data_IF_748698354269
#
_entry.id   IF_748698354269
#
_cell.length_a   1.000
_cell.length_b   1.000
_cell.length_c   1.000
_cell.angle_alpha   90.00
_cell.angle_beta   90.00
_cell.angle_gamma   90.00
#
_symmetry.space_group_name_H-M   'P 1'
#
loop_
_entity.id
_entity.type
_entity.pdbx_description
1 polymer ?
#
# COMPACT_ATOMS: atom_id res chain seq x y z
N UNK A 1 3.54 11.84 -10.29
CA UNK A 1 3.87 10.80 -8.96
C UNK A 1 2.44 9.52 -9.33
N UNK A 2 3.62 8.42 -8.67
CA UNK A 2 2.71 7.22 -8.59
C UNK A 2 2.57 6.64 -7.12
N UNK A 3 2.29 5.56 -6.87
CA UNK A 3 2.42 4.35 -5.84
C UNK A 3 2.05 3.24 -6.62
N UNK A 4 2.86 2.17 -6.03
CA UNK A 4 2.90 0.57 -6.79
C UNK A 4 1.95 -0.04 -5.64
N UNK A 5 0.94 -0.69 -6.07
CA UNK A 5 -0.16 -1.54 -5.36
C UNK A 5 0.73 -2.85 -5.32
N UNK A 6 0.58 -3.74 -4.16
CA UNK A 6 1.17 -4.53 -3.67
C UNK A 6 -0.09 -5.91 -3.47
N UNK A 7 -0.35 -7.10 -3.52
CA UNK A 7 -0.49 -7.59 -3.08
C UNK A 7 -0.37 -8.64 -2.24
N UNK A 8 -1.23 -8.44 -0.85
CA UNK A 8 -0.87 -8.48 0.63
C UNK A 8 -1.95 -9.55 0.92
N UNK A 9 -3.14 -9.23 0.58
CA UNK A 9 -4.13 -9.51 1.36
C UNK A 9 -4.72 -11.26 1.32
N UNK A 10 -3.70 -11.97 0.23
CA UNK A 10 -4.00 -13.33 -0.14
C UNK A 10 -5.63 -13.29 -1.49
N UNK A 11 -5.90 -12.42 -1.53
CA UNK A 11 -7.39 -12.43 -2.08
C UNK A 11 -6.96 -12.47 -3.78
N UNK A 12 -7.63 -13.44 -4.52
CA UNK A 12 -7.22 -13.70 -5.80
C UNK A 12 -8.28 -12.57 -6.88
N UNK A 13 -8.93 -11.85 -6.33
CA UNK A 13 -9.83 -11.33 -6.85
C UNK A 13 -9.48 -9.10 -7.23
N UNK A 14 -7.94 -9.15 -6.18
CA UNK A 14 -7.76 -8.07 -5.95
C UNK A 14 -6.01 -8.33 -7.07
N UNK A 15 -6.06 -6.88 -7.83
CA UNK A 15 -4.99 -7.06 -8.30
C UNK A 15 -3.54 -6.14 -7.55
N UNK A 16 -2.26 -5.99 -8.13
CA UNK A 16 -1.29 -5.58 -7.41
C UNK A 16 -0.09 -6.58 -8.16
N UNK A 17 1.22 -6.00 -7.57
CA UNK A 17 2.28 -6.48 -7.74
C UNK A 17 2.36 -7.73 -6.59
N UNK A 18 3.04 -8.93 -7.05
CA UNK A 18 3.82 -9.69 -5.95
C UNK A 18 5.15 -8.83 -5.74
N UNK A 19 4.63 -9.06 -4.46
CA UNK A 19 6.04 -8.12 -3.77
C UNK A 19 7.70 -8.72 -3.82
N UNK A 20 7.53 -10.58 -4.62
CA UNK A 20 9.15 -11.00 -4.97
C UNK A 20 9.36 -10.20 -6.21
N UNK A 21 8.68 -9.21 -6.76
CA UNK A 21 8.80 -9.00 -8.41
C UNK A 21 8.75 -7.28 -8.48
N UNK A 22 8.30 -6.40 -7.17
CA UNK A 22 9.03 -5.12 -6.55
C UNK A 22 10.31 -4.91 -6.64
N UNK A 23 11.05 -5.64 -6.75
CA UNK A 23 12.74 -4.89 -7.27
C UNK A 23 12.75 -4.37 -8.72
N UNK A 24 12.19 -5.41 -9.41
CA UNK A 24 12.13 -5.65 -10.76
C UNK A 24 11.43 -4.40 -11.48
N UNK A 25 10.41 -4.21 -10.68
CA UNK A 25 9.15 -3.46 -10.82
C UNK A 25 10.08 -1.78 -10.90
N UNK A 26 10.37 -1.81 -9.71
CA UNK A 26 10.95 -0.38 -9.16
C UNK A 26 12.35 -0.04 -10.43
N UNK A 27 12.42 -1.11 -10.32
CA UNK A 27 14.11 -1.13 -11.29
C UNK A 27 13.11 -0.24 -12.91
N UNK A 28 12.22 -1.02 -13.15
CA UNK A 28 11.83 -0.49 -14.73
C UNK A 28 11.35 0.97 -14.02
N UNK A 29 10.66 1.34 -13.51
CA UNK A 29 9.88 2.65 -13.09
C UNK A 29 10.61 3.54 -12.91
N UNK A 30 11.67 3.69 -11.58
CA UNK A 30 12.40 4.38 -12.00
C UNK A 30 13.64 4.59 -12.87
N UNK A 31 13.87 3.71 -14.08
CA UNK A 31 14.49 3.97 -15.18
C UNK A 31 13.73 5.25 -16.16
N UNK A 32 12.35 5.74 -15.69
CA UNK A 32 11.15 6.62 -16.60
C UNK A 32 11.23 7.53 -16.24
N UNK A 33 11.78 8.55 -16.76
CA UNK A 33 11.89 10.04 -16.69
C UNK A 33 10.66 10.66 -16.43
N UNK A 34 9.15 10.31 -16.93
CA UNK A 34 8.35 10.78 -16.45
C UNK A 34 7.20 10.20 -15.52
N UNK A 35 7.74 9.49 -14.72
CA UNK A 35 6.96 8.63 -13.73
C UNK A 35 8.03 8.84 -12.45
N UNK A 36 7.15 9.32 -11.45
CA UNK A 36 8.16 9.50 -9.54
C UNK A 36 7.57 8.54 -9.15
N UNK A 37 7.89 7.56 -8.51
CA UNK A 37 7.23 6.39 -7.30
C UNK A 37 7.39 7.09 -6.02
N UNK A 38 6.67 7.38 -5.85
CA UNK A 38 6.52 7.71 -4.23
C UNK A 38 6.29 6.82 -2.99
N UNK A 39 5.95 5.77 -3.68
CA UNK A 39 5.69 4.18 -2.28
C UNK A 39 4.81 3.32 -2.58
N UNK A 40 3.93 2.88 -2.16
CA UNK A 40 3.48 1.52 -2.00
C UNK A 40 2.14 1.84 -1.35
N UNK A 41 1.40 0.87 -2.11
CA UNK A 41 -0.22 1.00 -1.90
C UNK A 41 -0.60 -0.55 -1.29
N UNK A 42 -1.70 -0.70 -0.64
CA UNK A 42 -2.61 -2.16 -0.43
C UNK A 42 -3.95 -2.00 -0.15
N UNK A 43 -4.35 -3.30 -0.49
CA UNK A 43 -5.73 -3.75 0.07
C UNK A 43 -5.98 -4.32 1.29
N UNK A 44 -5.97 -4.45 2.61
CA UNK A 44 -5.99 -5.35 3.60
C UNK A 44 -7.26 -6.83 2.87
N UNK A 45 -7.13 -7.64 3.76
CA UNK A 45 -8.35 -8.51 3.17
C UNK A 45 -9.63 -8.08 4.14
N UNK A 46 -10.98 -7.91 3.87
CA UNK A 46 -12.06 -7.88 4.29
C UNK A 46 -12.33 -8.55 6.14
N UNK A 47 -11.76 -8.12 6.71
CA UNK A 47 -11.67 -8.50 8.57
C UNK A 47 -11.77 -7.65 9.85
N UNK A 48 -12.07 -8.42 10.08
CA UNK A 48 -11.99 -7.40 11.50
C UNK A 48 -11.07 -7.56 12.36
N UNK A 49 -10.65 -8.92 12.05
CA UNK A 49 -9.51 -9.37 12.51
C UNK A 49 -8.09 -8.41 12.96
N UNK A 50 -8.15 -7.84 13.73
CA UNK A 50 -6.96 -6.71 13.80
C UNK A 50 -5.50 -7.33 13.66
N UNK A 51 -5.28 -8.40 14.60
CA UNK A 51 -3.78 -8.48 14.01
C UNK A 51 -3.51 -9.35 12.65
N UNK A 52 -4.64 -9.50 12.08
CA UNK A 52 -4.54 -9.86 10.13
C UNK A 52 -3.93 -8.58 9.79
N UNK A 53 -5.21 -7.44 9.79
CA UNK A 53 -4.68 -6.01 9.29
C UNK A 53 -3.71 -5.42 9.62
N UNK A 54 -3.41 -5.43 11.01
CA UNK A 54 -1.61 -4.90 10.95
C UNK A 54 -0.52 -5.57 10.75
N UNK A 55 -0.67 -6.80 10.56
CA UNK A 55 0.41 -7.89 9.72
C UNK A 55 0.63 -7.91 8.27
N UNK A 56 -0.64 -7.28 7.90
CA UNK A 56 -0.61 -6.50 6.40
C UNK A 56 0.31 -5.27 5.88
N UNK A 57 0.07 -4.45 6.96
CA UNK A 57 -0.20 -2.98 6.89
C UNK A 57 1.53 -2.80 7.37
N UNK A 58 1.90 -3.47 8.39
CA UNK A 58 3.16 -3.78 9.08
C UNK A 58 3.98 -4.37 7.67
N UNK A 59 3.98 -5.45 7.27
CA UNK A 59 4.30 -6.07 5.75
C UNK A 59 4.39 -4.98 4.58
N UNK A 60 3.44 -4.19 4.51
CA UNK A 60 4.10 -3.23 3.56
C UNK A 60 4.98 -2.16 3.25
N UNK A 61 4.91 -1.74 4.92
CA UNK A 61 6.06 -1.02 5.23
C UNK A 61 6.98 -1.61 5.44
N UNK A 62 7.57 -2.70 6.09
CA UNK A 62 9.09 -3.16 5.63
C UNK A 62 9.07 -3.50 3.95
N UNK A 63 8.20 -4.03 3.56
CA UNK A 63 9.00 -4.25 1.77
C UNK A 63 9.33 -2.46 1.25
N UNK A 64 7.87 -1.29 1.65
CA UNK A 64 8.93 -0.30 1.41
C UNK A 64 9.93 0.33 2.04
N UNK A 65 10.51 0.01 3.21
CA UNK A 65 11.69 0.28 3.66
C UNK A 65 12.59 -0.53 3.35
N UNK A 66 12.49 -1.25 3.29
CA UNK A 66 13.94 -2.71 2.25
C UNK A 66 13.96 -2.37 0.77
N UNK A 67 12.92 -1.92 0.37
CA UNK A 67 13.31 -1.07 -0.73
C UNK A 67 14.07 -0.22 -0.80
N UNK A 68 13.52 1.05 -0.21
CA UNK A 68 14.72 2.38 0.04
C UNK A 68 16.05 2.44 0.48
N UNK A 69 15.68 0.99 0.70
CA UNK A 69 17.54 0.99 1.15
C UNK A 69 18.33 0.72 -0.26
N UNK A 70 17.32 0.18 -1.21
CA UNK A 70 18.06 -0.59 -2.91
C UNK A 70 17.96 0.44 -3.85
N UNK A 71 16.89 1.43 -3.37
CA UNK A 71 16.59 2.80 -4.92
C UNK A 71 16.64 4.16 -3.69
N UNK A 72 17.81 4.61 -3.41
CA UNK A 72 18.13 5.91 -2.68
C UNK A 72 17.75 6.85 -3.65
N UNK A 73 17.45 7.17 -5.16
CA UNK A 73 17.22 8.23 -5.83
C UNK A 73 15.54 7.89 -5.92
N UNK A 74 14.95 6.78 -5.41
CA UNK A 74 13.60 6.70 -5.35
C UNK A 74 12.81 7.54 -3.85
N UNK A 75 11.80 8.61 -3.78
CA UNK A 75 11.52 9.00 -2.45
C UNK A 75 10.80 8.00 -1.28
N UNK A 76 10.42 7.01 -1.50
CA UNK A 76 9.49 5.89 -1.45
C UNK A 76 8.80 6.28 0.22
N UNK A 77 8.56 7.42 0.65
CA UNK A 77 8.06 8.22 1.45
C UNK A 77 6.12 7.85 2.13
N UNK A 78 6.03 7.52 0.86
CA UNK A 78 4.18 7.28 1.41
C UNK A 78 4.07 5.71 1.32
N UNK A 79 2.54 5.50 2.15
CA UNK A 79 1.87 4.09 2.49
C UNK A 79 0.76 4.38 2.46
N UNK A 80 -0.20 4.13 1.41
CA UNK A 80 -1.58 4.55 1.11
C UNK A 80 -2.11 2.99 1.39
N UNK A 81 -2.54 2.82 2.49
CA UNK A 81 -3.13 1.98 3.17
C UNK A 81 -4.24 2.27 4.41
N UNK A 82 -4.76 1.62 4.54
CA UNK A 82 -6.50 2.20 5.55
C UNK A 82 -7.42 2.39 4.86
N UNK A 83 -8.18 2.04 5.20
CA UNK A 83 -10.05 2.27 4.29
C UNK A 83 -10.65 2.56 5.45
N UNK A 84 -12.12 3.04 5.45
CA UNK A 84 -12.99 3.04 6.59
C UNK A 84 -13.17 1.98 7.53
N UNK A 85 -12.96 0.66 7.35
CA UNK A 85 -12.95 0.11 8.60
C UNK A 85 -11.88 -0.55 9.09
N UNK A 86 -10.80 0.21 8.77
CA UNK A 86 -9.45 -0.49 9.03
C UNK A 86 -8.20 0.75 9.15
N UNK A 87 -8.70 2.12 8.83
CA UNK A 87 -7.75 2.89 8.83
C UNK A 87 -6.72 3.32 10.08
N UNK A 88 -7.42 3.45 11.35
CA UNK A 88 -6.70 2.81 12.61
C UNK A 88 -5.49 2.63 12.90
N UNK A 89 -6.22 0.99 11.91
CA UNK A 89 -4.82 0.09 12.19
C UNK A 89 -3.86 0.54 11.20
N UNK A 90 -4.04 0.77 9.66
CA UNK A 90 -3.22 1.37 9.48
C UNK A 90 -2.21 2.56 9.58
N UNK A 91 -2.86 3.17 10.37
CA UNK A 91 -2.00 4.30 10.95
C UNK A 91 -1.22 3.95 12.19
N UNK A 92 -1.61 3.17 12.56
CA UNK A 92 -0.59 2.48 14.07
C UNK A 92 0.58 1.84 13.17
N UNK A 93 0.49 1.34 11.67
CA UNK A 93 1.63 0.74 10.98
C UNK A 93 2.44 1.60 10.26
N UNK A 94 2.04 3.48 10.62
CA UNK A 94 2.62 3.87 9.34
C UNK A 94 1.93 4.67 8.13
N UNK A 95 0.83 4.46 8.13
CA UNK A 95 -0.04 4.89 6.83
C UNK A 95 0.15 6.62 6.54
N UNK A 96 0.71 6.68 5.39
CA UNK A 96 0.35 8.34 5.49
C UNK A 96 -0.28 8.87 4.14
N UNK A 97 -1.38 7.61 3.83
CA UNK A 97 -2.86 7.99 3.00
C UNK A 97 -3.78 6.81 3.71
N UNK A 98 -4.70 7.08 4.02
CA UNK A 98 -6.00 6.46 4.12
C UNK A 98 -6.75 6.90 3.22
N UNK A 99 -7.87 6.17 2.77
CA UNK A 99 -8.89 6.32 1.75
C UNK A 99 -10.15 6.08 2.08
N UNK A 100 -10.80 6.63 3.24
CA UNK A 100 -12.12 7.13 3.43
C UNK A 100 -12.78 7.36 2.60
N UNK A 101 -14.22 6.62 2.22
CA UNK A 101 -15.19 6.63 1.44
C UNK A 101 -16.52 6.56 2.59
N UNK A 102 -16.93 5.45 3.12
CA UNK A 102 -18.41 5.45 3.64
C UNK A 102 -18.71 6.14 4.89
N UNK A 103 -17.31 6.37 5.67
CA UNK A 103 -16.94 7.39 6.70
C UNK A 103 -16.92 8.90 6.79
N UNK A 104 -17.45 9.38 5.48
CA UNK A 104 -17.65 10.94 5.00
C UNK A 104 -18.73 10.96 4.34
N UNK A 105 -18.87 10.30 3.69
CA UNK A 105 -19.77 9.90 2.42
C UNK A 105 -21.19 9.81 2.72
N UNK A 106 -21.21 8.78 3.83
CA UNK A 106 -22.56 7.38 3.66
C UNK A 106 -22.35 6.67 2.66
N UNK A 107 -23.51 5.88 3.19
CA UNK A 107 -23.71 4.46 1.66
C UNK A 107 -24.19 5.16 0.81
N UNK A 108 -23.83 4.74 -0.44
CA UNK A 108 -24.35 4.51 -1.96
C UNK A 108 -25.98 4.69 -1.81
N UNK A 109 -26.63 6.27 -2.32
CA UNK A 109 -28.06 5.49 -2.75
C UNK A 109 -28.59 4.81 -3.52
N UNK A 110 -29.11 4.01 -3.28
CA UNK A 110 -29.54 2.74 -4.50
C UNK A 110 -30.48 3.28 -5.10
#
# INVERSE_FOLDING_TARGET
>A
PILVQVKLSGVDSQGGADARELPELLGAITSETRLQVRGLMTIAPQTEHEPTLRSTFARLRELRDGLASQFPDAPLDELSMGMTSDYSQAILEGSTIVRIGRAIFGSRPQ
#
